data_IF_467551238652
#
_entry.id   IF_467551238652
#
_cell.length_a   1.000
_cell.length_b   1.000
_cell.length_c   1.000
_cell.angle_alpha   90.00
_cell.angle_beta   90.00
_cell.angle_gamma   90.00
#
_symmetry.space_group_name_H-M   'P 1'
#
loop_
_entity.id
_entity.type
_entity.pdbx_description
1 polymer ?
#
# COMPACT_ATOMS: atom_id res chain seq x y z
N UNK A 1 -28.74 26.50 0.58
CA UNK A 1 -28.13 25.37 -0.58
C UNK A 1 -27.41 24.60 0.47
N UNK A 2 -27.98 23.57 1.14
CA UNK A 2 -27.30 22.37 1.56
C UNK A 2 -26.36 21.61 1.07
N UNK A 3 -24.87 21.53 1.71
CA UNK A 3 -24.58 20.72 1.44
C UNK A 3 -24.83 19.27 1.41
N UNK A 4 -25.11 18.47 0.65
CA UNK A 4 -25.11 17.02 0.87
C UNK A 4 -23.69 16.29 0.92
N UNK A 5 -23.14 16.04 1.67
CA UNK A 5 -21.85 15.36 2.17
C UNK A 5 -22.60 13.65 1.54
N UNK A 6 -22.25 13.55 0.62
CA UNK A 6 -22.30 11.88 0.16
C UNK A 6 -21.29 11.48 0.70
N UNK A 7 -21.42 10.58 1.54
CA UNK A 7 -20.52 9.32 1.99
C UNK A 7 -20.86 8.39 1.06
N UNK A 8 -19.58 8.42 0.12
CA UNK A 8 -19.84 7.18 -0.75
C UNK A 8 -19.84 5.74 -0.07
N UNK A 9 -21.34 5.95 -0.29
CA UNK A 9 -21.68 4.19 0.23
C UNK A 9 -20.93 3.21 -0.94
N UNK A 10 -19.89 2.15 0.22
CA UNK A 10 -19.09 1.18 -0.71
C UNK A 10 -20.08 0.33 -1.16
N UNK A 11 -19.81 0.03 -2.44
CA UNK A 11 -20.54 -1.28 -3.25
C UNK A 11 -20.70 -2.61 -2.67
N UNK A 12 -19.58 -2.94 -1.62
CA UNK A 12 -19.42 -4.35 -1.16
C UNK A 12 -20.19 -4.18 0.03
N UNK A 13 -21.14 -3.87 0.64
CA UNK A 13 -22.17 -3.81 1.56
C UNK A 13 -22.45 -5.39 2.04
N UNK A 14 -22.06 -6.10 2.78
CA UNK A 14 -22.68 -7.09 2.91
C UNK A 14 -23.91 -7.05 3.67
N UNK A 15 -25.02 -8.34 3.07
CA UNK A 15 -26.04 -8.46 3.01
C UNK A 15 -26.34 -9.11 4.58
N UNK A 16 -27.09 -8.92 5.36
CA UNK A 16 -27.00 -9.42 6.90
C UNK A 16 -28.30 -9.37 7.49
N UNK A 17 -29.00 -10.32 7.64
CA UNK A 17 -30.50 -10.79 7.99
C UNK A 17 -31.60 -10.40 7.20
N UNK A 18 -32.54 -9.54 7.85
CA UNK A 18 -33.27 -9.17 6.76
C UNK A 18 -33.02 -8.23 5.55
N UNK A 19 -31.79 -8.19 5.27
CA UNK A 19 -31.37 -7.43 3.91
C UNK A 19 -31.06 -8.58 2.87
N UNK A 20 -31.36 -10.07 3.50
CA UNK A 20 -30.88 -10.68 2.51
C UNK A 20 -32.59 -11.17 1.93
N UNK A 21 -32.65 -11.51 0.67
CA UNK A 21 -34.01 -11.44 -0.26
C UNK A 21 -33.47 -12.98 -1.18
N UNK A 22 -32.95 -13.34 -0.61
CA UNK A 22 -32.82 -14.67 -1.97
C UNK A 22 -33.79 -15.79 -1.34
N UNK A 23 -34.54 -16.99 -1.93
CA UNK A 23 -35.37 -17.72 -1.57
C UNK A 23 -34.90 -18.72 -0.66
N UNK A 24 -33.36 -19.10 -1.36
CA UNK A 24 -32.78 -20.56 -0.98
C UNK A 24 -31.30 -19.82 -0.60
N UNK A 25 -30.23 -20.55 0.45
CA UNK A 25 -29.34 -20.41 0.60
C UNK A 25 -28.76 -21.49 1.09
N UNK A 26 -27.21 -21.54 0.30
CA UNK A 26 -26.27 -22.52 1.19
C UNK A 26 -26.30 -22.04 2.55
N UNK A 27 -26.30 -22.57 3.73
CA UNK A 27 -26.52 -22.40 5.21
C UNK A 27 -24.98 -22.91 5.80
N UNK A 28 -23.90 -21.91 6.44
CA UNK A 28 -23.29 -22.78 7.33
C UNK A 28 -23.47 -22.13 9.02
N UNK A 29 -23.30 -23.27 9.26
CA UNK A 29 -23.30 -22.87 10.84
C UNK A 29 -21.98 -21.88 11.45
N UNK A 30 -22.37 -22.00 12.79
CA UNK A 30 -21.29 -20.95 13.66
C UNK A 30 -20.10 -22.11 13.53
N UNK A 31 -20.05 -23.12 13.90
CA UNK A 31 -18.89 -24.08 14.27
C UNK A 31 -18.21 -24.55 12.88
N UNK A 32 -18.92 -23.80 11.70
CA UNK A 32 -18.63 -23.87 10.32
C UNK A 32 -19.37 -25.29 10.13
N UNK A 33 -19.77 -26.19 10.37
CA UNK A 33 -20.63 -27.51 9.83
C UNK A 33 -21.74 -27.02 8.72
N UNK A 34 -21.72 -27.51 7.35
CA UNK A 34 -22.50 -27.27 6.24
C UNK A 34 -23.80 -27.93 6.48
N UNK A 35 -24.76 -27.05 6.83
CA UNK A 35 -26.28 -27.31 6.66
C UNK A 35 -26.78 -27.69 5.66
N UNK A 36 -26.24 -27.21 4.32
CA UNK A 36 -26.72 -27.42 3.16
C UNK A 36 -27.72 -26.43 2.71
N UNK A 37 -28.25 -26.88 1.69
CA UNK A 37 -28.97 -26.06 0.80
C UNK A 37 -30.42 -25.74 1.83
N UNK A 38 -30.95 -24.32 1.99
CA UNK A 38 -32.14 -24.33 2.87
C UNK A 38 -32.79 -23.18 2.62
N UNK A 39 -34.23 -22.79 2.84
CA UNK A 39 -34.85 -21.54 2.87
C UNK A 39 -34.58 -20.32 3.21
N UNK A 40 -33.92 -19.18 3.12
CA UNK A 40 -33.74 -18.06 3.46
C UNK A 40 -34.47 -18.00 4.96
N UNK A 41 -35.71 -18.24 5.20
CA UNK A 41 -36.36 -18.01 6.32
C UNK A 41 -35.91 -18.98 7.37
N UNK A 42 -35.71 -20.04 7.20
CA UNK A 42 -35.21 -21.33 8.27
C UNK A 42 -33.80 -21.15 8.39
N UNK A 43 -32.98 -20.55 7.59
CA UNK A 43 -31.59 -19.96 7.96
C UNK A 43 -31.62 -18.62 9.05
N UNK A 44 -32.43 -17.76 9.04
CA UNK A 44 -32.63 -16.56 9.74
C UNK A 44 -33.31 -16.64 10.71
N UNK A 45 -34.04 -17.98 11.07
CA UNK A 45 -34.92 -18.37 12.36
C UNK A 45 -33.82 -18.90 13.17
N UNK A 46 -32.49 -20.16 12.47
CA UNK A 46 -31.18 -20.79 12.88
C UNK A 46 -30.82 -19.68 13.35
N UNK A 47 -30.63 -18.61 12.63
CA UNK A 47 -29.65 -17.43 13.45
C UNK A 47 -29.96 -16.85 14.69
N UNK A 48 -31.38 -16.65 14.46
CA UNK A 48 -32.33 -16.01 16.10
C UNK A 48 -32.26 -16.74 17.12
N UNK A 49 -32.36 -18.47 16.87
CA UNK A 49 -32.10 -19.11 17.83
C UNK A 49 -30.87 -19.18 18.20
N UNK A 50 -29.88 -18.79 18.09
CA UNK A 50 -28.79 -18.60 18.76
C UNK A 50 -28.00 -17.50 18.81
N UNK A 51 -29.24 -16.31 18.48
CA UNK A 51 -28.77 -14.94 19.10
C UNK A 51 -27.72 -14.61 17.89
N UNK A 52 -27.65 -15.27 16.82
CA UNK A 52 -26.46 -14.54 15.96
C UNK A 52 -26.88 -14.28 14.68
N UNK A 53 -26.17 -13.30 14.07
CA UNK A 53 -26.43 -12.78 12.93
C UNK A 53 -26.63 -13.73 11.11
N UNK A 54 -27.56 -13.81 10.43
CA UNK A 54 -27.04 -14.48 9.31
C UNK A 54 -26.59 -13.57 8.21
N UNK A 55 -25.00 -13.95 7.92
CA UNK A 55 -24.35 -13.46 7.33
C UNK A 55 -24.17 -13.81 5.92
N UNK A 56 -24.21 -12.73 4.71
CA UNK A 56 -24.31 -13.22 3.09
C UNK A 56 -22.83 -13.24 2.76
N UNK A 57 -21.91 -14.41 3.18
CA UNK A 57 -20.33 -14.42 2.74
C UNK A 57 -20.12 -14.47 1.62
N UNK A 58 -20.97 -15.01 0.58
CA UNK A 58 -20.46 -15.27 -1.20
C UNK A 58 -21.91 -14.98 -1.64
N UNK A 59 -22.20 -13.62 -2.03
CA UNK A 59 -23.56 -13.45 -3.04
C UNK A 59 -23.21 -13.62 -4.50
N UNK A 60 -22.45 -14.29 -5.01
CA UNK A 60 -21.88 -14.73 -6.13
C UNK A 60 -22.33 -16.09 -6.67
N UNK A 61 -22.23 -17.11 -5.72
CA UNK A 61 -23.07 -18.37 -5.97
C UNK A 61 -24.10 -18.72 -5.87
N UNK A 62 -24.76 -20.15 -6.46
CA UNK A 62 -25.98 -20.16 -7.36
C UNK A 62 -26.21 -21.22 -6.30
N UNK A 63 -27.26 -21.36 -5.19
CA UNK A 63 -27.61 -20.56 -4.15
C UNK A 63 -26.57 -20.10 -3.57
N UNK A 64 -26.89 -18.49 -3.43
CA UNK A 64 -25.93 -18.24 -2.11
C UNK A 64 -25.52 -18.37 -1.04
N UNK A 65 -24.13 -18.32 -0.37
CA UNK A 65 -23.38 -18.62 0.78
C UNK A 65 -23.92 -18.01 1.94
N UNK A 66 -24.78 -18.11 2.84
CA UNK A 66 -24.64 -17.64 4.15
C UNK A 66 -24.17 -18.34 5.17
N UNK A 67 -24.09 -17.49 6.09
CA UNK A 67 -23.15 -18.38 7.62
C UNK A 67 -23.88 -17.61 8.49
N UNK A 68 -24.14 -18.41 9.97
CA UNK A 68 -24.58 -18.03 11.24
C UNK A 68 -23.53 -17.67 11.69
N UNK A 69 -23.01 -15.98 12.21
CA UNK A 69 -21.92 -15.37 12.90
C UNK A 69 -22.18 -14.28 13.60
N UNK A 70 -21.71 -13.87 14.63
CA UNK A 70 -21.43 -12.84 15.59
C UNK A 70 -20.81 -11.60 14.18
N UNK A 71 -21.70 -10.52 13.22
CA UNK A 71 -21.28 -9.56 12.48
C UNK A 71 -20.45 -8.49 13.01
N UNK A 72 -20.72 -8.20 14.52
CA UNK A 72 -19.73 -7.09 14.82
C UNK A 72 -19.08 -7.58 15.37
N UNK A 73 -18.59 -8.60 16.03
CA UNK A 73 -17.20 -9.14 16.36
C UNK A 73 -16.29 -9.62 15.05
N UNK A 74 -17.51 -10.14 14.04
CA UNK A 74 -15.92 -10.27 12.49
C UNK A 74 -15.62 -8.79 11.97
N UNK A 75 -16.36 -7.90 11.97
CA UNK A 75 -16.24 -6.63 11.33
C UNK A 75 -14.78 -6.22 12.41
N UNK A 76 -14.58 -6.24 13.40
CA UNK A 76 -13.80 -5.84 14.24
C UNK A 76 -12.42 -6.50 14.35
N UNK A 77 -12.79 -7.65 13.72
CA UNK A 77 -11.35 -8.98 13.40
C UNK A 77 -10.80 -8.28 12.40
N UNK A 78 -12.03 -8.08 11.24
CA UNK A 78 -11.24 -8.07 9.68
C UNK A 78 -11.01 -6.43 9.57
N UNK A 79 -10.92 -5.51 10.48
CA UNK A 79 -10.69 -3.80 10.42
C UNK A 79 -9.71 -4.19 11.54
N UNK A 80 -9.41 -4.96 12.73
CA UNK A 80 -7.85 -4.97 13.21
C UNK A 80 -6.66 -5.99 12.40
N UNK A 81 -7.40 -6.96 11.41
CA UNK A 81 -6.26 -7.29 10.94
C UNK A 81 -5.77 -6.56 9.55
N UNK A 82 -6.43 -5.96 8.82
CA UNK A 82 -6.36 -4.48 8.18
C UNK A 82 -5.38 -3.48 8.39
N UNK A 83 -5.79 -3.45 9.88
CA UNK A 83 -4.89 -1.74 10.57
C UNK A 83 -3.81 -3.23 10.69
N UNK A 84 -3.52 -3.81 11.22
CA UNK A 84 -2.20 -4.90 11.36
C UNK A 84 -1.20 -5.06 10.41
N UNK A 85 -2.10 -5.82 8.93
CA UNK A 85 -1.32 -5.63 7.60
C UNK A 85 -1.22 -4.38 7.27
N UNK A 86 -2.03 -3.45 7.04
CA UNK A 86 -1.32 -1.85 7.19
C UNK A 86 -0.25 -1.32 7.63
N UNK A 87 -0.26 -1.43 8.89
CA UNK A 87 0.89 -0.80 9.85
C UNK A 87 2.34 -2.22 9.66
N UNK A 88 2.31 -3.25 8.98
CA UNK A 88 3.32 -4.29 8.73
C UNK A 88 3.67 -3.68 7.27
N UNK A 89 3.16 -3.24 6.64
CA UNK A 89 3.39 -2.80 5.16
C UNK A 89 4.84 -1.63 5.33
N UNK A 90 5.66 -2.10 5.13
CA UNK A 90 6.87 -1.35 5.01
C UNK A 90 6.49 -0.41 3.54
N UNK A 91 6.74 1.06 3.78
CA UNK A 91 6.03 2.19 2.98
C UNK A 91 7.72 2.25 2.38
N UNK A 92 8.13 2.05 0.99
CA UNK A 92 9.26 1.91 0.37
C UNK A 92 8.83 3.43 -0.03
N UNK A 93 9.55 4.71 0.57
CA UNK A 93 9.49 6.17 -0.40
C UNK A 93 10.58 6.37 -1.05
N UNK A 94 10.26 7.21 -2.40
CA UNK A 94 11.37 8.08 -2.92
C UNK A 94 11.70 9.30 -2.00
N UNK A 95 12.82 9.19 -1.37
CA UNK A 95 13.55 10.20 -0.81
C UNK A 95 14.94 11.34 -2.10
N UNK A 96 14.09 12.25 -2.42
CA UNK A 96 15.06 13.38 -3.20
C UNK A 96 16.00 13.92 -2.98
N UNK A 97 17.20 13.56 -3.38
CA UNK A 97 18.30 14.50 -3.03
C UNK A 97 19.25 15.59 -3.99
N UNK A 98 19.05 16.52 -4.16
CA UNK A 98 19.47 17.43 -5.21
C UNK A 98 21.06 17.85 -5.08
N UNK A 99 21.80 17.43 -5.63
CA UNK A 99 23.41 18.23 -5.92
C UNK A 99 23.83 19.17 -7.18
N UNK A 100 24.49 19.39 -7.01
CA UNK A 100 25.16 20.67 -8.07
C UNK A 100 26.10 20.07 -8.75
N UNK A 101 26.45 20.97 -9.69
CA UNK A 101 27.60 20.33 -10.56
C UNK A 101 28.62 20.86 -10.05
N UNK A 102 28.69 22.26 -9.25
CA UNK A 102 30.14 22.69 -8.29
C UNK A 102 30.13 22.26 -7.08
N UNK A 103 29.86 21.12 -6.62
CA UNK A 103 29.58 21.32 -5.48
C UNK A 103 30.87 21.30 -3.96
N UNK A 104 30.76 21.96 -3.31
CA UNK A 104 31.98 21.86 -2.43
C UNK A 104 32.10 20.32 -1.71
N UNK A 105 33.21 19.59 -0.92
CA UNK A 105 33.65 18.48 -0.44
C UNK A 105 32.81 18.46 1.08
N UNK A 106 32.48 19.66 1.57
CA UNK A 106 31.93 19.71 2.87
C UNK A 106 30.09 19.05 2.77
N UNK A 107 29.84 20.29 1.87
CA UNK A 107 28.66 19.92 1.36
C UNK A 107 28.31 19.03 0.60
N UNK A 108 29.21 17.87 0.22
CA UNK A 108 28.53 16.76 -0.80
C UNK A 108 28.88 15.44 1.22
N UNK A 109 29.91 15.78 1.33
CA UNK A 109 30.04 14.30 2.72
C UNK A 109 28.73 14.68 3.37
N UNK A 110 28.00 16.03 3.86
CA UNK A 110 26.52 16.16 4.56
C UNK A 110 25.73 15.32 3.57
N UNK A 111 25.65 15.69 2.44
CA UNK A 111 24.10 14.68 0.98
C UNK A 111 24.75 13.12 1.09
N UNK A 112 25.90 12.65 1.38
CA UNK A 112 26.52 11.28 1.25
C UNK A 112 25.88 10.81 3.09
N UNK A 113 26.23 11.51 3.64
CA UNK A 113 25.49 11.15 4.71
C UNK A 113 24.09 10.71 5.36
N UNK A 114 23.49 11.53 4.30
CA UNK A 114 22.05 11.81 4.63
C UNK A 114 21.22 10.29 3.70
N UNK A 115 22.13 10.55 2.31
CA UNK A 115 21.41 9.51 1.69
C UNK A 115 21.98 8.11 2.02
N UNK A 116 23.39 7.93 3.25
CA UNK A 116 23.15 6.60 3.84
C UNK A 116 22.04 6.61 4.34
N UNK A 117 21.70 7.56 5.61
CA UNK A 117 20.63 7.07 6.25
C UNK A 117 19.54 6.91 5.38
N UNK A 118 18.80 7.56 4.84
CA UNK A 118 17.48 6.97 3.87
C UNK A 118 17.53 5.59 3.62
N UNK A 119 19.04 5.05 2.94
CA UNK A 119 19.10 3.95 2.54
C UNK A 119 18.89 2.85 3.66
N UNK A 120 19.54 2.89 4.15
CA UNK A 120 19.68 2.37 5.81
C UNK A 120 17.92 1.72 6.44
N UNK A 121 17.64 3.12 6.06
CA UNK A 121 16.04 3.16 6.43
C UNK A 121 15.19 2.04 5.78
N UNK A 122 15.82 2.07 4.39
CA UNK A 122 14.69 1.37 3.39
C UNK A 122 14.52 2.07 2.20
N UNK A 123 14.65 3.60 2.06
CA UNK A 123 14.35 3.82 1.50
C UNK A 123 15.09 3.89 0.24
N UNK A 124 14.15 4.21 -1.57
CA UNK A 124 15.48 5.09 -2.20
C UNK A 124 15.19 6.29 -2.24
N UNK A 125 16.99 6.79 -2.98
CA UNK A 125 16.86 7.87 -2.80
C UNK A 125 17.13 7.81 -4.68
N UNK A 126 16.68 8.83 -4.99
CA UNK A 126 16.42 10.24 -6.50
C UNK A 126 17.57 10.81 -6.05
N UNK A 127 18.76 11.06 -6.64
CA UNK A 127 19.70 11.69 -6.82
C UNK A 127 19.50 12.94 -7.97
N UNK A 128 19.41 13.70 -7.97
CA UNK A 128 19.26 14.97 -9.54
C UNK A 128 20.31 15.80 -9.33
N UNK A 129 20.72 16.32 -10.29
CA UNK A 129 21.27 17.70 -10.56
C UNK A 129 20.72 18.21 -11.66
N UNK A 130 20.89 19.56 -11.45
CA UNK A 130 19.55 20.95 -12.39
C UNK A 130 20.38 21.30 -13.03
N UNK A 131 20.81 21.53 -14.10
CA UNK A 131 21.38 22.56 -15.39
C UNK A 131 20.97 23.95 -15.84
N UNK A 132 21.48 24.67 -15.37
CA UNK A 132 20.99 26.27 -15.74
C UNK A 132 21.41 26.58 -17.48
N UNK A 133 20.43 26.89 -17.88
CA UNK A 133 20.93 27.38 -19.27
C UNK A 133 22.15 26.73 -19.88
N UNK A 134 23.57 27.13 -20.11
CA UNK A 134 24.81 27.23 -20.88
C UNK A 134 25.61 26.42 -19.96
N UNK A 135 25.02 25.57 -18.86
CA UNK A 135 25.39 24.74 -17.70
C UNK A 135 25.48 23.13 -18.39
N UNK A 136 24.38 22.78 -19.62
CA UNK A 136 24.28 21.22 -20.03
C UNK A 136 25.66 21.19 -20.48
N UNK A 137 26.60 22.37 -20.40
CA UNK A 137 28.10 21.91 -21.27
C UNK A 137 28.94 20.98 -20.10
N UNK A 138 28.03 21.27 -19.12
CA UNK A 138 29.24 20.56 -17.58
C UNK A 138 28.00 18.98 -17.32
N UNK A 139 27.75 18.70 -18.13
CA UNK A 139 26.74 17.49 -17.95
C UNK A 139 27.83 16.26 -18.09
N UNK A 140 29.20 16.15 -18.13
CA UNK A 140 29.79 15.12 -18.50
C UNK A 140 30.54 15.23 -16.57
N UNK A 141 30.75 16.38 -16.31
CA UNK A 141 31.00 17.08 -14.65
C UNK A 141 29.90 16.76 -13.44
N UNK A 142 28.82 17.05 -14.12
CA UNK A 142 27.44 16.50 -13.04
C UNK A 142 27.86 14.97 -12.71
N UNK A 143 27.69 14.42 -14.09
CA UNK A 143 27.85 12.54 -14.82
C UNK A 143 28.95 11.87 -13.49
N UNK A 144 30.34 12.90 -13.35
CA UNK A 144 31.27 12.27 -12.61
C UNK A 144 31.19 12.21 -10.90
N UNK A 145 30.21 13.25 -10.69
CA UNK A 145 30.09 14.02 -9.39
C UNK A 145 28.99 12.86 -8.94
N UNK A 146 28.00 12.57 -10.13
CA UNK A 146 27.18 11.33 -9.32
C UNK A 146 27.90 10.05 -9.02
N UNK A 147 28.29 9.54 -10.24
CA UNK A 147 29.30 8.74 -9.97
C UNK A 147 30.14 8.46 -8.46
N UNK A 148 31.04 9.33 -8.44
CA UNK A 148 31.68 9.61 -7.07
C UNK A 148 30.65 9.50 -6.09
N UNK A 149 29.08 10.20 -5.80
CA UNK A 149 28.35 10.36 -5.01
C UNK A 149 27.75 8.68 -4.83
N UNK A 150 27.73 7.90 -5.80
CA UNK A 150 27.43 6.38 -5.75
C UNK A 150 28.47 5.60 -5.35
N UNK A 151 29.62 5.46 -5.57
CA UNK A 151 30.94 5.19 -5.45
C UNK A 151 30.74 5.37 -3.56
N UNK A 152 30.81 6.39 -2.69
CA UNK A 152 30.72 6.75 -1.56
C UNK A 152 29.51 5.67 -0.70
N UNK A 153 28.45 5.13 -1.70
CA UNK A 153 27.01 4.75 -1.02
C UNK A 153 27.30 3.50 -1.24
N UNK A 154 28.27 2.68 -1.91
CA UNK A 154 28.28 1.27 -1.84
C UNK A 154 28.09 0.25 -1.16
N UNK A 155 28.49 0.90 0.16
CA UNK A 155 28.13 -0.20 1.22
C UNK A 155 26.66 0.10 1.92
N UNK A 156 25.91 0.70 1.41
CA UNK A 156 24.46 0.78 1.59
C UNK A 156 23.50 0.59 0.75
N UNK A 157 23.92 1.16 -0.21
CA UNK A 157 23.19 0.92 -1.53
C UNK A 157 23.62 0.43 -3.26
N UNK A 158 22.56 0.18 -3.73
CA UNK A 158 23.24 0.06 -5.38
C UNK A 158 22.29 0.91 -6.53
N UNK A 159 23.35 1.11 -7.54
CA UNK A 159 22.14 1.95 -9.15
C UNK A 159 21.27 0.84 -9.05
N UNK A 160 20.19 1.42 -9.14
CA UNK A 160 19.24 1.13 -9.89
C UNK A 160 18.93 2.00 -11.43
N UNK A 161 19.11 2.71 -11.15
CA UNK A 161 19.22 3.77 -12.33
C UNK A 161 20.28 4.28 -12.61
N UNK A 162 20.91 4.31 -13.51
CA UNK A 162 22.23 5.11 -13.42
C UNK A 162 21.96 6.70 -14.22
N UNK A 163 22.94 7.38 -13.51
CA UNK A 163 22.45 8.53 -14.53
C UNK A 163 22.51 9.03 -15.88
N UNK A 164 21.18 9.38 -15.68
CA UNK A 164 20.35 9.71 -17.34
C UNK A 164 20.28 11.64 -17.18
N UNK A 165 20.51 11.99 -18.25
CA UNK A 165 19.67 13.54 -18.99
C UNK A 165 17.64 13.31 -18.99
N UNK A 166 17.42 13.91 -18.19
CA UNK A 166 15.72 13.94 -18.36
C UNK A 166 16.39 15.62 -18.82
N UNK A 167 15.88 16.21 -20.22
CA UNK A 167 15.63 17.59 -20.51
C UNK A 167 16.99 18.57 -19.55
N UNK A 168 16.64 19.35 -18.39
CA UNK A 168 17.25 20.51 -18.56
C UNK A 168 18.16 19.50 -16.82
N UNK A 169 17.86 18.29 -16.27
CA UNK A 169 18.47 17.69 -15.06
C UNK A 169 19.41 16.00 -15.32
N UNK A 170 19.98 15.85 -15.05
CA UNK A 170 20.44 14.53 -14.84
C UNK A 170 19.62 14.22 -13.55
N UNK A 171 19.22 12.37 -13.57
CA UNK A 171 19.33 12.09 -11.78
C UNK A 171 19.67 10.58 -12.34
N UNK A 172 19.76 10.05 -10.91
CA UNK A 172 20.15 8.80 -10.84
C UNK A 172 19.25 7.99 -9.48
N UNK A 173 18.77 6.59 -9.59
CA UNK A 173 18.37 6.26 -8.32
C UNK A 173 19.13 5.83 -7.67
N UNK A 174 19.04 5.72 -6.54
CA UNK A 174 19.79 3.86 -5.71
C UNK A 174 18.70 3.50 -5.23
N UNK A 175 18.95 2.24 -4.69
CA UNK A 175 18.25 1.51 -3.95
C UNK A 175 18.74 0.92 -2.73
N UNK A 176 18.25 0.54 -1.55
CA UNK A 176 19.09 0.02 -0.38
C UNK A 176 19.50 -1.78 -0.44
N UNK A 177 20.91 -1.69 -0.17
CA UNK A 177 21.00 -3.34 0.16
C UNK A 177 20.50 -4.21 0.83
N UNK A 178 20.22 -3.75 2.22
CA UNK A 178 19.15 -4.33 3.05
C UNK A 178 17.71 -4.17 2.89
N UNK A 179 17.32 -5.01 3.35
CA UNK A 179 15.40 -4.89 3.40
C UNK A 179 15.31 -5.44 4.50
#
# INVERSE_FOLDING_TARGET
MYFRRCFIISKDQIQINSAIRDKEVRLIDVDGTMIGIVSAKEAQLKANERELDLVKISPNANPPVCKIMDYGKYLYEQNKREKEAKKKQTIIEVKEIRLSAKIEEHDFGFKVKNAAKFLQDGDKVKVSIRFRGREIAYSAMGRDVMLKFADSLKEFGKIEKPPVMDGKSMSMVLVPLKK
#
